data_IF_237859333553
#
_entry.id   IF_237859333553
#
_cell.length_a   1.000
_cell.length_b   1.000
_cell.length_c   1.000
_cell.angle_alpha   90.00
_cell.angle_beta   90.00
_cell.angle_gamma   90.00
#
_symmetry.space_group_name_H-M   'P 1'
#
loop_
_entity.id
_entity.type
_entity.pdbx_description
1 polymer ?
#
# COMPACT_ATOMS: atom_id res chain seq x y z
N UNK A 1 -19.74 -16.57 -59.95
CA UNK A 1 -18.78 -15.84 -59.57
C UNK A 1 -19.97 -14.55 -59.76
N UNK A 2 -20.62 -14.26 -58.57
CA UNK A 2 -21.90 -12.95 -58.33
C UNK A 2 -21.63 -12.02 -57.16
N UNK A 3 -21.28 -11.01 -57.30
CA UNK A 3 -20.80 -9.95 -56.03
C UNK A 3 -21.69 -10.35 -55.03
N UNK A 4 -20.99 -9.94 -53.43
CA UNK A 4 -21.45 -9.95 -52.31
C UNK A 4 -22.10 -8.28 -52.20
N UNK A 5 -23.19 -8.83 -51.81
CA UNK A 5 -24.05 -7.12 -51.38
C UNK A 5 -23.80 -7.11 -50.31
N UNK A 6 -23.00 -6.05 -49.90
CA UNK A 6 -23.05 -5.50 -48.54
C UNK A 6 -23.81 -4.58 -47.91
N UNK A 7 -25.36 -4.52 -47.85
CA UNK A 7 -26.46 -4.05 -47.75
C UNK A 7 -27.44 -5.13 -47.07
N UNK A 8 -26.93 -6.06 -45.95
CA UNK A 8 -27.95 -6.77 -45.24
C UNK A 8 -27.56 -6.88 -44.09
N UNK A 9 -26.08 -6.13 -43.42
CA UNK A 9 -25.64 -6.29 -42.33
C UNK A 9 -26.62 -4.31 -41.67
N UNK A 10 -27.92 -5.01 -41.35
CA UNK A 10 -28.19 -3.68 -40.74
C UNK A 10 -27.50 -4.15 -39.04
N UNK A 11 -26.90 -3.11 -38.58
CA UNK A 11 -27.08 -3.06 -37.20
C UNK A 11 -28.00 -3.14 -36.25
N UNK A 12 -28.74 -4.51 -35.95
CA UNK A 12 -29.42 -4.55 -35.29
C UNK A 12 -28.50 -4.24 -33.57
N UNK A 13 -28.78 -2.39 -33.11
CA UNK A 13 -28.43 -1.94 -32.14
C UNK A 13 -29.11 -2.73 -30.87
N UNK A 14 -27.76 -3.63 -30.47
CA UNK A 14 -28.48 -4.83 -29.75
C UNK A 14 -27.80 -3.17 -28.23
N UNK A 15 -28.48 -2.59 -28.44
CA UNK A 15 -28.77 -1.79 -27.13
C UNK A 15 -29.72 -2.84 -26.25
N UNK A 16 -29.68 -3.97 -26.04
CA UNK A 16 -29.81 -5.02 -24.64
C UNK A 16 -28.82 -3.97 -23.86
N UNK A 17 -29.05 -3.09 -23.19
CA UNK A 17 -28.21 -2.43 -21.85
C UNK A 17 -28.36 -3.93 -21.00
N UNK A 18 -27.82 -4.35 -20.80
CA UNK A 18 -27.28 -5.29 -19.73
C UNK A 18 -27.51 -4.08 -18.23
N UNK A 19 -28.80 -4.62 -18.49
CA UNK A 19 -29.49 -3.79 -16.81
C UNK A 19 -28.93 -3.89 -15.50
N UNK A 20 -27.43 -3.73 -15.25
CA UNK A 20 -26.37 -4.11 -14.00
C UNK A 20 -27.40 -4.33 -13.00
N UNK A 21 -27.00 -4.56 -12.21
CA UNK A 21 -27.64 -4.96 -10.71
C UNK A 21 -27.71 -3.71 -9.59
N UNK A 22 -28.70 -2.87 -9.61
CA UNK A 22 -28.19 -1.87 -8.48
C UNK A 22 -28.65 -2.43 -6.78
N UNK A 23 -27.34 -2.37 -6.20
CA UNK A 23 -27.57 -3.04 -4.89
C UNK A 23 -26.81 -1.65 -3.84
N UNK A 24 -27.95 -1.38 -2.79
CA UNK A 24 -26.89 -0.70 -1.91
C UNK A 24 -26.40 -1.65 -0.60
N UNK A 25 -25.40 -0.86 0.01
CA UNK A 25 -24.69 -1.13 1.23
C UNK A 25 -24.16 -0.10 2.15
N UNK A 26 -24.83 -0.24 3.47
CA UNK A 26 -24.48 0.89 3.94
C UNK A 26 -23.12 1.89 4.01
N UNK A 27 -22.04 0.74 4.28
CA UNK A 27 -20.51 0.79 3.92
C UNK A 27 -19.92 -0.14 3.19
N UNK A 28 -18.66 0.91 2.34
CA UNK A 28 -17.90 0.16 1.19
C UNK A 28 -16.81 0.20 1.58
N UNK A 29 -16.20 -0.53 2.29
CA UNK A 29 -14.27 -0.35 1.97
C UNK A 29 -13.96 -0.85 0.60
N UNK A 30 -13.20 0.09 0.03
CA UNK A 30 -12.47 -0.06 -1.08
C UNK A 30 -11.02 -0.34 -0.95
N UNK A 31 -10.40 -1.29 -1.42
CA UNK A 31 -8.98 -1.11 -1.83
C UNK A 31 -8.31 -2.76 -1.82
N UNK A 32 -7.28 -2.53 -2.02
CA UNK A 32 -6.56 -4.03 -2.32
C UNK A 32 -5.32 -4.30 -1.31
N UNK A 33 -5.75 -3.73 -0.11
CA UNK A 33 -4.38 -3.61 0.40
C UNK A 33 -4.53 -3.83 2.34
N UNK A 34 -3.81 -4.18 2.91
CA UNK A 34 -3.78 -4.94 3.58
C UNK A 34 -4.15 -3.96 5.10
N UNK A 35 -4.43 -2.42 4.53
CA UNK A 35 -5.11 -1.73 5.01
C UNK A 35 -6.73 -1.40 4.74
N UNK A 36 -6.95 -2.15 3.78
CA UNK A 36 -8.32 -2.41 2.99
C UNK A 36 -8.74 -3.16 3.89
N UNK A 37 -8.35 -4.62 3.66
CA UNK A 37 -8.68 -5.81 5.04
C UNK A 37 -8.75 -5.40 6.42
N UNK A 38 -7.98 -4.50 6.98
CA UNK A 38 -8.03 -4.23 8.44
C UNK A 38 -9.21 -3.12 8.54
N UNK A 39 -9.33 -2.17 7.59
CA UNK A 39 -10.47 -0.89 7.57
C UNK A 39 -11.70 -2.11 7.79
N UNK A 40 -11.94 -2.65 6.69
CA UNK A 40 -12.86 -3.65 6.44
C UNK A 40 -13.61 -4.57 7.54
N UNK A 41 -12.39 -5.24 8.46
CA UNK A 41 -13.15 -5.55 9.72
C UNK A 41 -12.95 -4.57 10.68
N UNK A 42 -12.36 -3.24 10.67
CA UNK A 42 -13.18 -2.88 12.19
C UNK A 42 -14.67 -2.38 11.71
N UNK A 43 -14.79 -1.66 10.36
CA UNK A 43 -16.04 -1.38 10.36
C UNK A 43 -17.18 -2.61 10.25
N UNK A 44 -16.79 -3.73 9.54
CA UNK A 44 -17.66 -5.05 9.81
C UNK A 44 -18.43 -4.93 11.24
N UNK A 45 -17.12 -5.22 12.39
CA UNK A 45 -17.32 -5.42 14.00
C UNK A 45 -17.80 -4.40 14.44
N UNK A 46 -17.95 -2.61 13.83
CA UNK A 46 -18.67 -1.75 13.95
C UNK A 46 -19.72 -1.75 14.11
N UNK A 47 -20.55 -2.02 12.56
CA UNK A 47 -21.44 -1.86 11.72
C UNK A 47 -22.50 -2.88 12.05
N UNK A 48 -22.16 -3.77 13.16
CA UNK A 48 -22.46 -5.24 12.96
C UNK A 48 -22.98 -5.93 11.70
N UNK A 49 -21.73 -6.28 11.10
CA UNK A 49 -22.02 -7.26 9.68
C UNK A 49 -22.13 -6.20 8.48
N UNK A 50 -22.86 -4.92 8.78
CA UNK A 50 -23.05 -3.96 7.55
C UNK A 50 -22.15 -3.43 6.69
N UNK A 51 -21.27 -3.92 6.10
CA UNK A 51 -19.71 -3.75 5.45
C UNK A 51 -19.85 -4.62 4.66
N UNK A 52 -18.80 -4.23 3.16
CA UNK A 52 -18.98 -5.03 2.28
C UNK A 52 -17.02 -4.33 1.42
N UNK A 53 -16.58 -5.50 1.28
CA UNK A 53 -15.10 -4.96 0.97
C UNK A 53 -15.03 -5.14 -0.45
N UNK A 54 -14.80 -4.14 -1.06
CA UNK A 54 -14.29 -3.97 -2.59
C UNK A 54 -12.98 -3.98 -2.96
N UNK A 55 -12.96 -4.92 -3.46
CA UNK A 55 -11.40 -5.18 -4.16
C UNK A 55 -11.55 -5.80 -5.82
N UNK A 56 -10.81 -5.33 -6.70
CA UNK A 56 -10.54 -6.33 -7.95
C UNK A 56 -10.21 -7.59 -8.57
N UNK A 57 -9.82 -8.17 -7.84
CA UNK A 57 -9.16 -9.52 -7.62
C UNK A 57 -9.61 -10.37 -5.90
N UNK A 58 -9.60 -11.07 -6.38
CA UNK A 58 -9.60 -11.90 -4.75
C UNK A 58 -8.79 -11.79 -3.74
N UNK A 59 -8.32 -11.07 -2.70
CA UNK A 59 -7.96 -10.68 -1.21
C UNK A 59 -8.15 -11.42 -0.38
N UNK A 60 -7.43 -12.63 0.17
CA UNK A 60 -7.84 -13.25 1.10
C UNK A 60 -6.38 -13.71 1.90
N UNK A 61 -6.22 -14.45 3.25
CA UNK A 61 -5.21 -14.76 3.80
C UNK A 61 -4.14 -14.95 2.88
N UNK A 62 -3.89 -15.64 1.96
CA UNK A 62 -2.38 -16.01 1.51
C UNK A 62 -1.95 -14.31 0.61
N UNK A 63 -3.04 -13.24 0.28
CA UNK A 63 -2.34 -11.82 -0.15
C UNK A 63 -2.66 -11.36 0.71
N UNK A 64 -2.95 -10.99 1.82
CA UNK A 64 -2.51 -10.18 3.07
C UNK A 64 -1.43 -10.82 3.70
N UNK A 65 -1.07 -12.30 4.42
CA UNK A 65 0.35 -12.80 4.41
C UNK A 65 1.35 -12.19 3.56
N UNK A 66 0.84 -12.15 2.38
CA UNK A 66 2.41 -11.57 1.18
C UNK A 66 2.24 -10.18 1.70
N UNK A 67 1.42 -9.11 1.66
CA UNK A 67 1.59 -7.87 1.77
C UNK A 67 2.33 -7.52 3.04
N UNK A 68 2.05 -8.29 4.47
CA UNK A 68 2.68 -8.31 5.58
C UNK A 68 3.82 -8.39 5.76
N UNK A 69 4.49 -10.23 4.71
CA UNK A 69 6.16 -10.25 4.60
C UNK A 69 6.79 -9.30 3.71
N UNK A 70 5.85 -8.54 2.72
CA UNK A 70 7.04 -7.77 2.13
C UNK A 70 6.62 -6.18 2.99
N UNK A 71 6.19 -5.38 3.78
CA UNK A 71 6.14 -4.35 4.38
C UNK A 71 7.17 -4.38 5.06
N UNK A 72 8.22 -3.16 4.70
CA UNK A 72 9.31 -2.12 5.27
C UNK A 72 9.09 -2.35 6.84
N UNK A 73 10.05 -2.29 7.39
CA UNK A 73 9.89 -1.96 9.06
C UNK A 73 9.44 -0.22 9.54
N UNK A 74 8.75 0.71 9.35
CA UNK A 74 8.00 2.05 8.99
C UNK A 74 8.32 2.69 10.56
N UNK A 75 8.28 2.15 11.45
CA UNK A 75 8.04 3.27 13.33
C UNK A 75 9.72 2.80 13.35
N UNK A 76 10.05 4.50 13.08
CA UNK A 76 11.47 4.61 13.45
C UNK A 76 12.08 5.70 14.44
N UNK A 77 10.59 6.26 14.85
CA UNK A 77 10.75 7.48 16.39
C UNK A 77 10.14 6.53 16.99
N UNK A 78 10.50 7.21 18.70
CA UNK A 78 10.02 6.45 19.59
C UNK A 78 9.02 7.20 19.79
N UNK A 79 8.44 8.22 19.87
CA UNK A 79 7.42 8.98 20.00
C UNK A 79 6.59 8.06 19.05
N UNK A 80 6.33 7.82 17.62
CA UNK A 80 5.75 6.69 16.78
C UNK A 80 5.72 5.41 17.62
N UNK A 81 6.57 4.82 17.70
CA UNK A 81 6.28 4.05 18.67
C UNK A 81 5.53 3.42 19.61
N UNK A 82 4.97 4.71 20.40
CA UNK A 82 4.81 5.12 21.62
C UNK A 82 3.02 4.77 21.31
N UNK A 83 2.81 5.80 20.33
CA UNK A 83 1.40 6.27 19.81
C UNK A 83 0.93 5.28 18.87
N UNK A 84 1.65 4.00 18.42
CA UNK A 84 0.81 3.04 17.19
C UNK A 84 0.66 2.12 18.54
N UNK A 85 1.14 1.72 19.99
CA UNK A 85 0.59 0.89 20.71
C UNK A 85 -0.96 0.58 20.57
N UNK A 86 -1.64 -0.15 20.08
CA UNK A 86 -3.11 -0.37 19.86
C UNK A 86 -3.16 -2.14 20.24
N UNK A 87 -4.04 -3.08 20.00
CA UNK A 87 -3.96 -4.19 20.58
C UNK A 87 -3.48 -4.92 19.74
N UNK A 88 -3.71 -5.18 18.36
CA UNK A 88 -2.89 -5.99 17.13
C UNK A 88 -1.64 -5.19 17.15
N UNK A 89 -0.98 -4.63 17.36
CA UNK A 89 0.37 -4.48 17.14
C UNK A 89 1.14 -4.61 18.44
N UNK A 90 2.22 -5.20 18.17
CA UNK A 90 3.09 -5.41 19.16
C UNK A 90 4.77 -4.60 18.85
N UNK A 91 4.62 -3.59 19.05
CA UNK A 91 6.32 -2.92 19.08
C UNK A 91 7.16 -3.23 19.95
N UNK A 92 8.38 -4.31 19.24
CA UNK A 92 9.36 -4.84 19.95
C UNK A 92 10.61 -3.84 20.13
N UNK A 93 11.23 -3.79 20.66
CA UNK A 93 12.43 -2.88 21.06
C UNK A 93 13.27 -2.71 20.01
N UNK A 94 13.93 -0.92 19.54
CA UNK A 94 15.01 -0.65 18.17
C UNK A 94 15.92 -1.68 18.14
N UNK A 95 16.13 -1.56 16.96
CA UNK A 95 17.33 -2.50 16.25
C UNK A 95 18.83 -2.06 16.43
N UNK A 96 19.82 -2.73 16.09
CA UNK A 96 21.44 -1.99 15.98
C UNK A 96 20.87 -1.13 15.08
N UNK A 97 21.96 0.22 15.20
CA UNK A 97 21.98 1.46 14.51
C UNK A 97 22.40 0.96 13.17
N UNK A 98 21.39 1.53 11.93
CA UNK A 98 21.70 1.09 10.38
C UNK A 98 23.30 1.04 9.97
N UNK A 99 23.45 0.89 9.33
CA UNK A 99 24.78 0.51 7.96
C UNK A 99 24.18 0.80 6.92
N UNK A 100 25.44 1.26 5.95
CA UNK A 100 25.19 1.46 4.90
C UNK A 100 26.88 1.23 3.95
N UNK A 101 26.79 0.32 3.19
CA UNK A 101 27.57 -0.09 2.39
C UNK A 101 28.88 0.83 1.06
N UNK A 102 30.19 1.15 1.87
CA UNK A 102 30.74 1.92 1.02
C UNK A 102 32.57 1.11 1.09
N UNK A 103 33.07 1.14 -0.17
CA UNK A 103 34.31 0.78 -0.43
C UNK A 103 34.57 -0.50 0.15
N UNK A 104 33.96 -1.05 -0.17
CA UNK A 104 33.91 -2.72 0.21
C UNK A 104 33.24 -2.88 1.89
N UNK A 105 32.79 -1.94 2.46
CA UNK A 105 33.26 -2.14 3.73
C UNK A 105 31.89 -1.83 4.48
N UNK A 106 31.24 -2.07 5.58
CA UNK A 106 29.70 -1.55 6.16
C UNK A 106 30.30 -0.47 7.12
N UNK A 107 29.22 0.88 6.90
CA UNK A 107 29.69 2.02 7.89
C UNK A 107 28.70 2.09 8.85
N UNK A 108 28.54 3.10 10.09
CA UNK A 108 27.35 3.41 10.38
C UNK A 108 26.88 4.88 10.25
N UNK A 109 25.85 5.29 10.00
CA UNK A 109 25.15 6.35 9.75
C UNK A 109 26.35 7.53 11.00
N UNK A 110 26.44 8.34 10.29
CA UNK A 110 27.04 10.05 10.95
C UNK A 110 28.15 9.24 11.49
N UNK A 111 29.02 8.33 11.08
CA UNK A 111 30.50 8.07 10.80
C UNK A 111 31.74 8.91 10.01
N UNK A 112 32.56 8.92 10.02
CA UNK A 112 33.56 9.99 9.32
C UNK A 112 33.50 9.45 7.65
N UNK A 113 32.97 8.33 7.40
CA UNK A 113 32.60 7.72 6.24
C UNK A 113 30.91 8.74 5.58
N UNK A 114 30.80 8.83 4.65
CA UNK A 114 29.47 9.11 3.96
C UNK A 114 28.92 8.33 3.00
N UNK A 115 27.99 7.83 3.73
CA UNK A 115 26.44 7.04 2.18
C UNK A 115 27.43 7.66 0.63
N UNK A 116 26.94 7.19 -0.21
CA UNK A 116 26.82 7.84 -1.54
C UNK A 116 24.87 8.26 -1.33
N UNK A 117 25.20 8.95 -2.29
CA UNK A 117 23.74 10.32 -2.47
C UNK A 117 22.77 8.83 -1.97
N UNK A 118 21.71 9.68 -0.85
CA UNK A 118 20.44 8.96 -0.84
C UNK A 118 19.60 9.39 -1.56
N UNK A 119 18.51 8.93 -2.57
CA UNK A 119 17.17 9.77 -2.96
C UNK A 119 16.41 9.77 -1.96
N UNK A 120 15.37 10.72 -1.94
CA UNK A 120 14.35 11.14 -1.66
C UNK A 120 13.37 10.03 -0.78
N UNK A 121 13.53 10.41 0.17
CA UNK A 121 12.76 9.09 1.01
C UNK A 121 13.61 7.20 1.25
N UNK A 122 15.22 7.27 0.72
CA UNK A 122 15.57 6.37 1.16
C UNK A 122 16.48 7.92 3.24
N UNK A 123 17.00 8.50 2.69
CA UNK A 123 17.07 8.55 4.05
C UNK A 123 16.01 8.78 5.46
N UNK A 124 15.18 7.74 5.29
CA UNK A 124 14.22 7.67 6.48
C UNK A 124 14.66 6.23 7.26
N UNK A 125 15.49 5.74 5.96
CA UNK A 125 16.02 4.36 6.78
C UNK A 125 17.61 4.28 7.49
N UNK A 126 18.03 5.64 7.80
CA UNK A 126 19.20 5.81 7.85
C UNK A 126 19.20 5.90 9.63
N UNK A 127 17.95 5.87 10.48
CA UNK A 127 17.41 5.58 11.66
C UNK A 127 17.26 4.01 12.24
N UNK A 128 17.45 3.81 13.28
CA UNK A 128 16.76 2.50 13.82
C UNK A 128 15.37 1.99 13.86
N UNK A 129 15.12 0.90 13.70
CA UNK A 129 13.67 0.87 13.60
C UNK A 129 13.11 -0.13 14.94
N UNK A 130 11.66 0.05 15.67
CA UNK A 130 11.37 -0.71 16.25
C UNK A 130 10.42 -1.40 15.69
N UNK A 131 11.05 -3.43 15.59
CA UNK A 131 10.03 -4.18 14.95
C UNK A 131 8.94 -4.14 15.69
N UNK A 132 7.59 -4.20 14.56
CA UNK A 132 6.72 -4.32 14.64
C UNK A 132 5.91 -5.74 13.93
N UNK A 133 5.35 -6.42 14.92
CA UNK A 133 4.53 -7.58 15.05
C UNK A 133 2.99 -7.59 14.99
N UNK A 134 2.65 -7.66 13.26
CA UNK A 134 1.01 -7.49 13.48
C UNK A 134 0.46 -9.07 13.35
N UNK A 135 -0.57 -9.00 14.76
CA UNK A 135 -1.00 -10.42 14.89
C UNK A 135 -2.70 -10.34 14.26
N UNK A 136 -2.17 -11.21 13.03
CA UNK A 136 -4.10 -10.81 12.56
C UNK A 136 -4.77 -12.57 12.69
N UNK A 137 -5.78 -12.54 12.97
CA UNK A 137 -6.96 -13.42 12.55
C UNK A 137 -7.89 -13.27 11.36
N UNK A 138 -7.27 -13.86 10.60
CA UNK A 138 -7.43 -13.85 9.33
C UNK A 138 -8.86 -14.93 9.08
N UNK A 139 -10.21 -14.48 8.98
CA UNK A 139 -11.12 -15.38 8.61
C UNK A 139 -11.19 -15.36 7.19
N UNK A 140 -10.85 -16.01 6.62
CA UNK A 140 -11.59 -15.97 5.21
C UNK A 140 -12.80 -16.54 4.31
N UNK A 141 -13.14 -17.34 5.50
CA UNK A 141 -14.93 -17.41 4.69
C UNK A 141 -16.08 -16.22 4.89
N UNK A 142 -15.33 -15.90 6.11
CA UNK A 142 -16.35 -13.73 6.20
C UNK A 142 -15.68 -12.88 5.29
N UNK A 143 -14.87 -13.14 4.62
CA UNK A 143 -13.73 -12.60 4.00
C UNK A 143 -14.51 -12.53 2.33
N UNK A 144 -14.60 -13.77 2.26
CA UNK A 144 -14.92 -14.55 0.82
C UNK A 144 -16.45 -14.01 0.43
N UNK A 145 -17.69 -14.42 1.62
CA UNK A 145 -19.02 -14.17 1.54
C UNK A 145 -19.05 -12.41 1.59
N UNK A 146 -18.21 -11.57 1.87
CA UNK A 146 -18.52 -10.45 2.14
C UNK A 146 -17.98 -9.75 1.20
N UNK A 147 -17.07 -10.21 0.31
CA UNK A 147 -16.11 -9.48 -0.66
C UNK A 147 -16.83 -9.23 -2.14
N UNK A 148 -16.66 -7.81 -2.16
CA UNK A 148 -17.40 -7.39 -4.06
C UNK A 148 -16.15 -7.39 -4.89
N UNK A 149 -16.00 -8.64 -5.34
CA UNK A 149 -14.96 -8.48 -6.34
C UNK A 149 -15.51 -7.85 -8.07
N UNK A 150 -15.16 -6.59 -8.04
CA UNK A 150 -15.51 -5.67 -9.01
C UNK A 150 -14.85 -4.76 -9.56
N UNK A 151 -14.47 -4.46 -10.79
CA UNK A 151 -13.17 -3.23 -11.45
C UNK A 151 -14.76 -1.86 -11.10
N UNK A 152 -13.93 -1.07 -10.66
CA UNK A 152 -14.59 0.45 -10.40
C UNK A 152 -14.08 1.30 -11.92
N UNK A 153 -15.13 1.74 -12.46
CA UNK A 153 -15.31 2.85 -13.44
C UNK A 153 -15.43 4.15 -13.30
N UNK A 154 -15.49 4.21 -12.47
CA UNK A 154 -16.53 5.78 -12.32
C UNK A 154 -17.22 5.62 -10.68
N UNK A 155 -17.00 6.41 -10.29
CA UNK A 155 -17.68 7.17 -8.59
C UNK A 155 -18.56 8.14 -9.06
N UNK A 156 -19.70 7.78 -8.88
CA UNK A 156 -20.81 9.74 -8.49
C UNK A 156 -21.10 10.24 -7.36
N UNK A 157 -20.50 11.05 -6.98
CA UNK A 157 -21.40 11.92 -5.83
C UNK A 157 -22.70 12.35 -5.65
N UNK A 158 -23.34 11.78 -4.61
CA UNK A 158 -24.75 12.00 -4.41
C UNK A 158 -25.38 12.57 -3.70
N UNK A 159 -26.13 13.63 -3.50
CA UNK A 159 -26.95 13.88 -2.15
C UNK A 159 -28.11 13.17 -2.15
N UNK A 160 -28.48 12.62 -1.17
CA UNK A 160 -29.42 11.72 -0.56
C UNK A 160 -31.12 12.22 -0.41
N UNK A 161 -31.50 11.33 -1.19
CA UNK A 161 -32.96 12.06 -1.66
C UNK A 161 -33.31 11.02 -0.99
N UNK A 162 -33.33 9.66 -0.27
CA UNK A 162 -33.63 8.69 1.27
C UNK A 162 -33.07 8.79 2.01
N UNK A 163 -34.20 9.07 3.07
CA UNK A 163 -34.24 9.22 4.37
C UNK A 163 -33.47 7.49 4.83
N UNK A 164 -34.01 6.27 4.58
CA UNK A 164 -33.81 5.00 4.88
C UNK A 164 -32.44 4.49 4.28
N UNK A 165 -32.21 4.93 2.89
CA UNK A 165 -30.86 4.38 2.21
C UNK A 165 -30.36 5.24 1.71
N UNK A 166 -29.61 6.68 2.61
CA UNK A 166 -28.61 7.30 2.38
C UNK A 166 -27.81 7.28 0.94
N UNK A 167 -28.18 7.70 -0.41
CA UNK A 167 -27.01 7.59 -1.45
C UNK A 167 -26.21 8.65 -1.15
N UNK A 168 -24.91 8.36 -0.98
CA UNK A 168 -24.16 9.69 -0.81
C UNK A 168 -23.18 8.98 -2.23
N UNK A 169 -22.90 7.80 -2.84
CA UNK A 169 -21.75 7.59 -3.69
C UNK A 169 -22.16 6.85 -4.10
N UNK A 170 -22.33 6.20 -5.76
CA UNK A 170 -22.85 5.45 -6.90
C UNK A 170 -21.65 5.00 -7.24
N UNK A 171 -21.20 3.97 -7.26
CA UNK A 171 -20.10 3.25 -8.03
C UNK A 171 -19.98 2.15 -8.90
N UNK A 172 -20.19 2.69 -10.06
CA UNK A 172 -19.94 2.03 -11.59
C UNK A 172 -19.25 1.39 -11.90
N UNK A 173 -19.69 -0.06 -11.91
CA UNK A 173 -18.36 -1.18 -12.25
C UNK A 173 -18.01 -1.76 -13.60
N UNK A 174 -17.09 -2.26 -14.17
CA UNK A 174 -16.84 -2.38 -15.24
C UNK A 174 -17.56 -3.29 -15.99
N UNK A 175 -18.66 -4.09 -15.37
CA UNK A 175 -19.51 -4.79 -15.93
C UNK A 175 -21.13 -4.49 -16.02
N UNK A 176 -21.17 -3.25 -15.52
CA UNK A 176 -22.51 -2.70 -15.74
C UNK A 176 -23.14 -2.37 -14.27
N UNK A 177 -22.70 -2.96 -13.58
CA UNK A 177 -23.40 -3.31 -11.82
C UNK A 177 -23.52 -1.78 -11.40
N UNK A 178 -24.35 -1.28 -10.37
CA UNK A 178 -24.28 0.24 -9.56
C UNK A 178 -23.77 -0.57 -8.38
N UNK A 179 -23.16 -0.20 -7.75
CA UNK A 179 -22.82 -0.42 -6.21
C UNK A 179 -23.42 0.90 -5.44
N UNK A 180 -24.08 1.22 -4.32
CA UNK A 180 -24.59 2.76 -3.62
C UNK A 180 -24.29 2.47 -1.91
N UNK A 181 -23.83 3.26 -1.92
CA UNK A 181 -23.32 3.45 -0.38
C UNK A 181 -23.51 4.70 -0.09
N UNK A 182 -23.44 4.72 1.65
CA UNK A 182 -23.44 5.67 2.49
C UNK A 182 -22.21 6.19 2.73
N UNK A 183 -21.73 5.30 3.04
CA UNK A 183 -20.27 5.51 3.63
C UNK A 183 -19.18 5.02 2.68
N UNK A 184 -18.19 5.73 2.00
CA UNK A 184 -16.97 5.05 1.41
C UNK A 184 -15.70 5.42 2.30
N UNK A 185 -14.80 4.01 2.44
CA UNK A 185 -14.19 4.15 3.14
C UNK A 185 -12.41 3.93 2.01
N UNK A 186 -12.05 5.02 1.58
CA UNK A 186 -11.29 4.42 0.40
C UNK A 186 -9.87 4.50 0.92
N UNK A 187 -9.32 3.10 0.40
CA UNK A 187 -8.00 2.75 1.17
C UNK A 187 -7.38 2.06 -0.79
N UNK A 188 -6.67 3.07 -1.29
CA UNK A 188 -6.00 3.07 -1.87
C UNK A 188 -5.73 4.28 -2.28
N UNK A 189 -5.23 4.74 -3.17
CA UNK A 189 -4.75 6.07 -3.46
C UNK A 189 -5.63 7.31 -3.55
N UNK A 190 -5.43 8.26 -2.45
CA UNK A 190 -6.49 9.30 -2.65
C UNK A 190 -6.64 10.12 -4.13
N UNK A 191 -5.33 10.45 -4.72
CA UNK A 191 -5.43 10.50 -6.16
C UNK A 191 -5.94 9.71 -6.81
N UNK A 192 -6.47 8.54 -6.90
CA UNK A 192 -7.43 7.80 -7.84
C UNK A 192 -8.92 7.62 -7.54
N UNK A 193 -9.04 8.29 -6.41
CA UNK A 193 -10.44 8.48 -6.15
C UNK A 193 -10.78 9.46 -6.53
N UNK A 194 -9.76 10.86 -6.79
CA UNK A 194 -10.24 12.35 -7.84
C UNK A 194 -10.22 11.48 -9.05
N UNK A 195 -9.61 10.92 -9.56
CA UNK A 195 -9.38 10.28 -11.22
C UNK A 195 -10.89 9.53 -11.30
N UNK A 196 -11.39 8.47 -10.35
CA UNK A 196 -12.44 7.86 -10.76
C UNK A 196 -13.91 8.96 -10.35
N UNK A 197 -14.15 10.25 -9.78
CA UNK A 197 -14.94 11.13 -9.70
C UNK A 197 -15.52 11.55 -10.66
N UNK A 198 -16.49 11.61 -11.36
CA UNK A 198 -17.11 11.71 -12.74
C UNK A 198 -17.34 13.14 -12.78
N UNK A 199 -18.38 13.60 -11.23
CA UNK A 199 -18.83 14.92 -10.74
C UNK A 199 -18.02 15.80 -10.36
N UNK A 200 -16.65 15.75 -10.28
CA UNK A 200 -16.22 16.16 -9.33
C UNK A 200 -16.66 17.70 -8.58
N UNK A 201 -17.64 18.48 -9.48
CA UNK A 201 -17.80 19.72 -8.85
C UNK A 201 -18.85 19.59 -7.49
N UNK A 202 -19.46 18.30 -7.21
CA UNK A 202 -19.87 17.71 -6.10
C UNK A 202 -19.05 17.67 -4.66
N UNK A 203 -17.45 17.47 -5.31
CA UNK A 203 -16.64 17.65 -3.74
C UNK A 203 -16.18 19.11 -3.61
N UNK A 204 -16.17 18.90 -1.85
CA UNK A 204 -15.97 20.21 -1.17
C UNK A 204 -14.40 20.29 -1.87
N UNK A 205 -14.38 21.97 -1.68
CA UNK A 205 -12.84 22.47 -2.23
C UNK A 205 -11.82 21.85 -1.13
N UNK A 206 -11.82 21.86 0.12
CA UNK A 206 -11.31 21.11 0.75
C UNK A 206 -10.78 19.69 0.42
N UNK A 207 -11.50 18.87 -0.14
CA UNK A 207 -11.44 17.65 -0.54
C UNK A 207 -10.60 17.39 -2.23
N UNK A 208 -11.11 18.42 -3.16
CA UNK A 208 -10.38 18.88 -4.03
C UNK A 208 -8.82 18.96 -3.84
N UNK A 209 -8.63 20.15 -2.83
CA UNK A 209 -7.12 20.49 -2.75
C UNK A 209 -6.16 19.59 -2.03
N UNK A 210 -6.82 18.95 -1.30
CA UNK A 210 -5.95 17.31 -0.74
C UNK A 210 -6.15 16.33 -1.73
N UNK A 211 -6.57 16.16 -2.30
CA UNK A 211 -6.53 15.60 -3.53
C UNK A 211 -5.29 15.57 -4.62
N UNK A 212 -5.32 16.47 -5.12
CA UNK A 212 -4.45 16.87 -5.94
C UNK A 212 -3.13 17.44 -6.06
N UNK A 213 -2.81 17.37 -4.60
CA UNK A 213 -1.32 17.83 -3.84
C UNK A 213 -0.87 16.49 -4.16
N UNK A 214 -1.46 14.73 -3.49
CA UNK A 214 -0.92 13.95 -3.27
C UNK A 214 -0.47 14.05 -4.66
N UNK A 215 1.22 13.07 -4.29
CA UNK A 215 1.89 12.41 -5.38
C UNK A 215 2.24 10.99 -5.07
N UNK A 216 2.68 9.88 -5.37
CA UNK A 216 2.70 8.94 -4.90
C UNK A 216 3.79 8.20 -6.07
N UNK A 217 5.02 7.81 -4.91
CA UNK A 217 6.20 7.23 -5.84
C UNK A 217 6.41 5.71 -5.77
N UNK A 218 6.38 4.95 -6.56
CA UNK A 218 6.20 3.63 -6.65
C UNK A 218 7.68 2.42 -6.33
N UNK A 219 7.70 1.98 -5.73
CA UNK A 219 8.13 0.91 -5.12
C UNK A 219 7.98 -0.39 -5.02
N UNK A 220 9.51 -1.87 -5.38
CA UNK A 220 9.22 -3.04 -4.78
C UNK A 220 10.01 -3.59 -3.69
N UNK A 221 9.22 -4.10 -2.70
CA UNK A 221 9.90 -4.98 -1.72
C UNK A 221 9.73 -6.73 -2.01
N UNK A 222 10.95 -7.40 -2.27
CA UNK A 222 10.90 -8.61 -2.15
C UNK A 222 11.60 -9.35 -0.65
N UNK A 223 10.94 -9.45 -0.15
CA UNK A 223 10.95 -10.55 1.30
C UNK A 223 11.74 -11.75 0.79
N UNK A 224 12.60 -12.06 1.85
CA UNK A 224 13.57 -13.82 1.60
C UNK A 224 13.45 -13.88 2.53
N UNK A 225 12.99 -15.44 2.18
CA UNK A 225 12.62 -16.46 3.60
C UNK A 225 13.80 -17.31 3.44
N UNK A 226 15.21 -16.94 4.19
CA UNK A 226 16.33 -17.74 4.09
C UNK A 226 16.43 -18.61 5.15
N UNK A 227 16.73 -19.96 4.54
CA UNK A 227 17.16 -20.83 5.61
C UNK A 227 18.63 -20.79 6.07
N UNK A 228 18.92 -20.56 6.85
CA UNK A 228 20.67 -20.59 7.42
C UNK A 228 20.64 -19.03 8.01
N UNK A 229 22.17 -18.80 8.41
CA UNK A 229 22.45 -17.22 8.48
C UNK A 229 23.25 -16.46 8.28
N UNK A 230 23.43 -15.62 7.57
CA UNK A 230 24.04 -14.91 6.17
C UNK A 230 24.72 -13.66 7.27
N UNK A 231 24.00 -13.24 8.62
CA UNK A 231 24.44 -11.86 8.88
C UNK A 231 24.57 -11.88 10.45
N UNK A 232 25.21 -10.86 10.91
CA UNK A 232 25.46 -11.13 12.31
C UNK A 232 24.58 -9.68 12.82
N UNK A 233 24.26 -9.24 11.70
CA UNK A 233 23.78 -7.69 11.67
C UNK A 233 22.59 -7.88 11.55
N UNK A 234 21.23 -6.87 12.84
CA UNK A 234 20.23 -7.03 12.70
C UNK A 234 19.58 -5.51 12.71
N UNK A 235 18.94 -5.00 11.77
CA UNK A 235 18.47 -3.64 11.61
C UNK A 235 18.79 -3.38 9.61
N UNK A 236 18.62 -2.25 9.44
CA UNK A 236 18.55 -1.78 8.37
C UNK A 236 20.02 -1.68 7.66
N UNK A 237 20.13 -2.12 6.49
CA UNK A 237 21.36 -1.76 5.72
C UNK A 237 20.89 -1.02 3.82
N UNK A 238 21.43 0.40 4.29
CA UNK A 238 21.41 1.03 2.70
C UNK A 238 22.55 0.74 1.85
N UNK A 239 22.32 -0.13 0.52
CA UNK A 239 23.69 -0.38 -0.30
C UNK A 239 23.13 0.11 -1.34
N UNK A 240 24.79 0.66 -2.36
CA UNK A 240 23.99 1.41 -3.37
C UNK A 240 23.87 0.67 -4.58
N UNK A 241 22.87 0.89 -5.61
CA UNK A 241 22.68 -0.10 -6.69
C UNK A 241 23.94 -0.49 -7.89
N UNK A 242 24.47 0.87 -7.53
CA UNK A 242 26.01 0.99 -8.50
C UNK A 242 26.94 1.77 -7.42
N UNK A 243 28.11 1.31 -7.41
CA UNK A 243 29.08 1.94 -6.92
C UNK A 243 29.82 3.58 -7.89
N UNK A 244 29.26 3.49 -8.76
CA UNK A 244 29.60 4.51 -10.01
C UNK A 244 28.68 5.11 -10.50
N UNK A 245 27.20 4.79 -10.28
CA UNK A 245 26.28 5.82 -10.78
C UNK A 245 25.17 5.77 -10.02
N UNK A 246 24.53 7.22 -9.73
CA UNK A 246 23.63 7.04 -8.86
C UNK A 246 22.33 7.10 -8.80
N UNK A 247 22.11 5.69 -8.89
CA UNK A 247 20.59 4.86 -9.19
C UNK A 247 19.63 4.82 -8.41
N UNK A 248 20.32 5.20 -7.20
CA UNK A 248 19.66 5.15 -6.15
C UNK A 248 20.57 3.93 -5.22
N UNK A 249 19.68 3.83 -4.08
CA UNK A 249 20.13 2.23 -2.99
C UNK A 249 19.06 1.41 -2.88
N UNK A 250 19.47 0.28 -2.62
CA UNK A 250 19.06 -0.99 -1.92
C UNK A 250 18.51 -0.97 -0.89
N UNK A 251 17.71 -0.93 -0.09
CA UNK A 251 17.35 -0.73 1.29
C UNK A 251 17.08 -2.25 2.04
N UNK A 252 17.48 -2.63 2.99
CA UNK A 252 17.67 -3.91 3.48
C UNK A 252 17.18 -3.63 4.99
N UNK A 253 15.98 -4.59 5.62
CA UNK A 253 15.87 -4.76 6.90
C UNK A 253 16.35 -6.66 6.95
N UNK A 254 17.37 -6.67 8.21
CA UNK A 254 17.61 -7.87 8.21
C UNK A 254 16.99 -8.20 9.77
N UNK A 255 16.28 -9.68 9.99
CA UNK A 255 15.42 -9.69 10.90
C UNK A 255 16.37 -10.78 11.95
N UNK A 256 16.50 -11.41 13.08
CA UNK A 256 16.81 -12.08 13.99
C UNK A 256 16.94 -13.15 13.01
N UNK A 257 18.13 -13.82 13.74
CA UNK A 257 18.02 -15.88 13.01
C UNK A 257 17.23 -16.51 14.35
N UNK A 258 16.02 -16.75 14.34
CA UNK A 258 15.44 -17.59 14.30
C UNK A 258 14.96 -18.80 14.11
N UNK A 259 15.02 -19.95 14.96
CA UNK A 259 13.81 -21.00 14.23
C UNK A 259 15.25 -21.91 13.07
N UNK A 260 15.71 -21.61 12.59
CA UNK A 260 16.96 -22.29 11.75
C UNK A 260 16.89 -21.16 10.37
N UNK A 261 16.35 -19.96 10.87
CA UNK A 261 16.17 -18.94 9.32
C UNK A 261 16.25 -17.60 9.89
N UNK A 262 17.02 -17.05 8.67
CA UNK A 262 17.31 -15.54 8.88
C UNK A 262 16.81 -15.05 8.12
N UNK A 263 15.60 -14.87 7.85
CA UNK A 263 15.13 -13.47 7.20
C UNK A 263 14.96 -12.05 6.65
N UNK A 264 14.93 -11.30 5.39
CA UNK A 264 14.86 -10.15 5.61
C UNK A 264 14.14 -9.79 4.42
N UNK A 265 14.20 -8.19 4.08
CA UNK A 265 13.41 -7.56 3.46
C UNK A 265 13.89 -6.79 2.44
N UNK A 266 14.20 -6.37 1.05
CA UNK A 266 14.85 -5.65 0.38
C UNK A 266 13.99 -4.73 -0.40
N UNK A 267 13.83 -3.47 -0.44
CA UNK A 267 13.17 -2.75 -1.07
C UNK A 267 14.11 -1.29 -2.36
N UNK A 268 13.43 -0.93 -2.88
CA UNK A 268 14.39 -0.13 -3.91
C UNK A 268 12.75 0.83 -4.32
N UNK A 269 13.17 2.01 -4.41
CA UNK A 269 12.10 2.74 -5.24
C UNK A 269 12.16 2.48 -6.67
N UNK A 270 11.08 2.72 -7.62
CA UNK A 270 11.14 2.49 -8.95
C UNK A 270 10.89 3.97 -9.60
N UNK A 271 11.95 4.21 -10.75
CA UNK A 271 11.16 5.47 -11.51
C UNK A 271 10.23 4.92 -12.06
N UNK A 272 9.18 6.37 -12.64
CA UNK A 272 7.85 5.94 -13.37
C UNK A 272 8.05 5.57 -14.39
N UNK A 273 9.03 5.39 -15.29
CA UNK A 273 9.74 4.70 -16.77
C UNK A 273 10.21 3.31 -15.88
N UNK A 274 10.05 2.98 -15.25
CA UNK A 274 10.61 1.70 -15.36
C UNK A 274 9.73 0.76 -14.82
N UNK A 275 8.46 1.33 -15.19
CA UNK A 275 7.18 -0.15 -14.28
C UNK A 275 7.12 -1.13 -15.36
N UNK A 276 7.82 -1.45 -16.46
CA UNK A 276 7.27 -2.92 -17.44
C UNK A 276 7.79 -3.56 -16.44
N UNK A 277 7.40 -5.09 -16.34
CA UNK A 277 7.65 -6.21 -15.92
C UNK A 277 9.10 -6.81 -15.93
N UNK A 278 9.21 -6.28 -17.42
CA UNK A 278 11.09 -7.00 -17.74
C UNK A 278 11.74 -5.99 -17.14
N UNK A 279 11.75 -4.71 -16.78
CA UNK A 279 12.53 -3.81 -15.97
C UNK A 279 12.07 -3.85 -14.70
N UNK A 280 11.16 -4.33 -14.08
CA UNK A 280 11.01 -4.80 -12.69
C UNK A 280 11.84 -5.98 -12.29
N UNK A 281 11.33 -7.52 -13.51
CA UNK A 281 12.78 -8.09 -13.38
C UNK A 281 13.46 -7.88 -13.09
N UNK A 282 14.61 -7.59 -14.41
CA UNK A 282 16.10 -6.93 -14.06
C UNK A 282 16.02 -6.22 -12.84
N UNK A 283 15.26 -5.18 -12.04
CA UNK A 283 15.42 -4.81 -10.84
C UNK A 283 16.12 -5.67 -9.58
N UNK A 284 15.19 -6.87 -9.41
CA UNK A 284 15.00 -7.81 -8.75
C UNK A 284 15.83 -8.78 -8.88
N UNK A 285 16.76 -8.91 -9.99
CA UNK A 285 17.76 -9.49 -10.40
C UNK A 285 18.92 -8.87 -9.97
N UNK A 286 19.18 -7.64 -10.41
CA UNK A 286 19.93 -6.99 -9.47
C UNK A 286 20.65 -7.06 -8.40
N UNK A 287 18.99 -6.80 -7.49
CA UNK A 287 18.67 -6.47 -5.93
C UNK A 287 19.71 -8.25 -5.52
N UNK A 288 19.27 -8.83 -6.36
CA UNK A 288 19.59 -10.30 -5.68
C UNK A 288 21.46 -10.27 -5.51
N UNK A 289 21.91 -10.17 -7.18
CA UNK A 289 23.36 -9.76 -7.05
C UNK A 289 24.07 -9.13 -6.19
N UNK A 290 23.78 -7.84 -6.14
CA UNK A 290 24.18 -6.98 -5.19
C UNK A 290 24.53 -7.35 -3.82
N UNK A 291 23.65 -7.98 -3.09
CA UNK A 291 23.44 -8.25 -1.96
C UNK A 291 23.77 -10.28 -1.76
N UNK A 292 24.41 -10.54 -2.67
CA UNK A 292 25.14 -12.13 -2.54
C UNK A 292 26.83 -11.37 -2.42
N UNK A 293 26.84 -10.39 -3.28
CA UNK A 293 27.92 -9.89 -3.58
C UNK A 293 28.53 -8.95 -2.35
N UNK A 294 28.01 -8.20 -1.55
CA UNK A 294 27.96 -7.28 -0.06
C UNK A 294 28.10 -8.36 0.48
N UNK A 295 26.84 -9.53 1.22
CA UNK A 295 26.76 -10.64 1.94
C UNK A 295 27.15 -11.87 1.29
N UNK A 296 28.11 -11.91 0.90
CA UNK A 296 28.65 -14.02 0.61
C UNK A 296 28.02 -15.12 1.29
N UNK A 297 27.33 -15.09 2.55
CA UNK A 297 27.80 -16.38 2.89
C UNK A 297 26.19 -16.27 2.63
N UNK A 298 25.22 -15.21 2.30
CA UNK A 298 23.78 -15.14 1.73
C UNK A 298 23.46 -16.19 0.59
N UNK A 299 24.74 -16.87 -0.29
CA UNK A 299 24.90 -17.65 -1.21
C UNK A 299 24.84 -19.20 -0.44
N UNK A 300 25.27 -19.25 0.71
CA UNK A 300 24.92 -20.20 1.40
C UNK A 300 23.49 -20.84 1.99
N UNK A 301 22.37 -19.56 1.82
CA UNK A 301 21.45 -19.89 2.49
C UNK A 301 20.12 -20.81 1.29
N UNK A 302 19.02 -21.16 1.57
CA UNK A 302 18.14 -21.79 0.67
C UNK A 302 17.30 -20.46 0.91
N UNK A 303 16.88 -19.25 -0.25
CA UNK A 303 16.11 -18.42 0.40
C UNK A 303 14.94 -18.39 -0.94
N UNK A 304 13.38 -18.61 -0.52
CA UNK A 304 12.48 -18.45 -1.07
C UNK A 304 12.22 -17.14 -1.24
N UNK A 305 11.78 -16.19 -2.00
CA UNK A 305 11.17 -14.72 -2.35
C UNK A 305 9.76 -14.87 -2.06
N UNK A 306 9.16 -14.07 -1.77
CA UNK A 306 8.08 -13.05 -2.06
C UNK A 306 8.49 -11.45 -2.65
N UNK A 307 7.49 -11.37 -3.44
CA UNK A 307 7.23 -9.86 -4.20
C UNK A 307 6.59 -9.80 -4.35
N UNK A 308 6.16 -8.34 -3.67
CA UNK A 308 5.42 -6.77 -4.11
C UNK A 308 5.82 -6.26 -4.37
N UNK A 309 5.31 -5.44 -5.93
CA UNK A 309 5.21 -3.84 -6.43
C UNK A 309 3.94 -3.04 -6.27
N UNK A 310 4.67 -2.08 -5.67
CA UNK A 310 3.67 -1.17 -5.15
C UNK A 310 3.80 -0.28 -5.99
N UNK A 311 2.97 0.69 -6.34
CA UNK A 311 2.48 1.34 -7.17
C UNK A 311 2.37 3.33 -6.20
N UNK A 312 2.00 2.73 -4.80
CA UNK A 312 1.81 3.54 -3.91
C UNK A 312 2.57 3.61 -2.88
N UNK A 313 3.88 3.32 -2.52
CA UNK A 313 4.57 2.76 -1.74
C UNK A 313 5.20 4.08 -1.20
N UNK A 314 5.41 5.40 -1.58
CA UNK A 314 5.63 6.54 -0.81
C UNK A 314 4.93 7.70 -1.28
N UNK A 315 4.33 8.43 -0.10
CA UNK A 315 3.23 9.78 -0.89
C UNK A 315 4.23 10.70 -0.78
N UNK A 316 3.81 11.68 -1.14
CA UNK A 316 4.40 13.38 -0.90
C UNK A 316 3.20 14.21 -0.86
N UNK A 317 3.31 15.04 -0.68
CA UNK A 317 2.34 16.82 -0.98
C UNK A 317 0.85 16.15 0.23
N UNK A 318 0.80 15.30 1.45
CA UNK A 318 -0.16 15.11 1.90
C UNK A 318 -0.04 16.20 2.62
N UNK A 319 -1.21 16.89 2.70
CA UNK A 319 -1.58 18.34 3.66
C UNK A 319 -2.71 18.03 4.85
N UNK A 320 -2.25 17.26 5.95
CA UNK A 320 -2.58 16.99 6.82
C UNK A 320 -3.25 18.41 8.28
N UNK A 321 -3.34 19.70 7.92
CA UNK A 321 -4.26 20.70 8.42
C UNK A 321 -5.29 20.58 7.41
N UNK A 322 -5.67 19.65 6.49
CA UNK A 322 -6.96 20.12 6.01
C UNK A 322 -7.78 18.65 6.91
N UNK A 323 -7.40 17.51 7.57
CA UNK A 323 -7.67 16.52 8.30
C UNK A 323 -9.28 16.75 8.72
N UNK A 324 -8.93 18.23 9.62
CA UNK A 324 -9.98 18.13 11.01
C UNK A 324 -11.41 18.02 9.59
N UNK A 325 -11.09 19.05 8.73
CA UNK A 325 -12.35 19.32 7.50
C UNK A 325 -12.95 18.13 6.64
N UNK A 326 -12.01 17.53 6.59
CA UNK A 326 -12.09 15.90 5.86
C UNK A 326 -12.62 14.87 6.83
N UNK A 327 -12.98 14.96 7.73
CA UNK A 327 -13.20 14.38 8.39
C UNK A 327 -14.99 14.68 8.89
N UNK A 328 -15.51 15.54 8.22
CA UNK A 328 -17.05 15.63 8.14
C UNK A 328 -17.49 15.14 7.05
N UNK A 329 -16.99 14.80 5.98
CA UNK A 329 -17.17 14.23 4.61
C UNK A 329 -17.89 12.85 4.95
N UNK A 330 -18.33 12.06 3.33
CA UNK A 330 -18.95 11.18 3.49
C UNK A 330 -17.96 9.99 3.17
N UNK A 331 -17.04 10.77 2.61
CA UNK A 331 -15.58 10.07 2.22
C UNK A 331 -14.56 10.44 2.95
N UNK A 332 -13.56 8.26 3.62
CA UNK A 332 -12.91 8.27 4.26
C UNK A 332 -11.64 7.68 3.79
N UNK A 333 -10.51 8.24 3.63
CA UNK A 333 -9.10 8.14 3.26
C UNK A 333 -8.44 7.03 4.14
N UNK A 334 -8.45 6.19 4.16
CA UNK A 334 -7.14 4.97 5.11
C UNK A 334 -5.76 4.79 4.19
N UNK A 335 -4.80 4.54 4.81
CA UNK A 335 -3.70 4.36 4.64
C UNK A 335 -2.42 4.99 4.68
N UNK A 336 -1.46 5.23 3.73
CA UNK A 336 -0.16 5.62 4.05
C UNK A 336 -0.33 7.06 3.06
N UNK A 337 -1.60 7.26 2.08
CA UNK A 337 -1.92 8.59 1.75
C UNK A 337 -2.70 9.26 2.20
N UNK A 338 -3.51 8.81 3.43
CA UNK A 338 -4.76 9.24 3.90
C UNK A 338 -3.85 10.56 4.87
N UNK A 339 -4.89 11.57 5.35
CA UNK A 339 -4.90 12.40 5.63
C UNK A 339 -4.45 12.60 7.87
N UNK A 340 -3.50 12.81 7.92
CA UNK A 340 -3.79 12.49 10.34
C UNK A 340 -3.82 13.60 10.75
N UNK A 341 -5.17 13.28 11.69
CA UNK A 341 -5.26 14.53 12.09
C UNK A 341 -4.19 14.21 13.94
N UNK A 342 -3.24 14.56 13.91
CA UNK A 342 -1.90 14.28 14.56
C UNK A 342 -0.63 15.60 14.90
N UNK A 343 -0.06 16.19 15.93
CA UNK A 343 0.16 17.28 15.57
C UNK A 343 1.70 17.32 15.00
N UNK A 344 2.24 15.99 14.89
CA UNK A 344 3.62 15.31 14.21
C UNK A 344 3.29 14.51 13.18
N UNK A 345 2.37 14.77 12.54
CA UNK A 345 2.00 13.93 11.16
C UNK A 345 3.00 13.23 10.36
N UNK A 346 4.10 14.02 10.21
CA UNK A 346 5.61 14.29 9.45
C UNK A 346 6.23 12.99 10.21
N UNK A 347 6.02 12.61 11.47
CA UNK A 347 6.68 11.76 11.86
C UNK A 347 6.40 9.97 11.41
N UNK A 348 5.60 10.04 10.94
CA UNK A 348 4.26 8.90 10.59
C UNK A 348 4.65 8.79 9.09
N UNK A 349 5.66 7.53 8.68
CA UNK A 349 5.45 7.58 7.16
C UNK A 349 5.65 6.05 7.27
N UNK A 350 5.20 5.77 5.62
CA UNK A 350 4.59 4.28 5.30
C UNK A 350 3.38 3.47 5.79
N UNK A 351 4.08 2.26 6.52
CA UNK A 351 3.08 1.20 7.45
C UNK A 351 2.66 2.32 8.52
N UNK A 352 3.74 3.25 9.11
CA UNK A 352 3.52 3.69 10.51
C UNK A 352 1.88 4.88 9.99
N UNK A 353 2.08 5.15 8.75
CA UNK A 353 1.23 6.42 9.10
C UNK A 353 -0.05 5.63 8.19
N UNK A 354 0.04 4.62 7.64
CA UNK A 354 -1.46 4.17 7.68
C UNK A 354 -2.20 3.10 8.37
N UNK A 355 -0.97 2.81 9.09
CA UNK A 355 -1.52 2.28 11.21
C UNK A 355 -2.51 3.84 11.60
N UNK A 356 -1.83 4.55 11.73
CA UNK A 356 -2.34 5.64 12.38
C UNK A 356 -3.46 6.30 11.70
N UNK A 357 -3.32 6.33 10.73
CA UNK A 357 -4.73 6.86 9.81
C UNK A 357 -5.79 5.87 9.82
N UNK A 358 -5.53 4.14 10.32
CA UNK A 358 -6.93 3.75 10.76
C UNK A 358 -7.61 3.95 11.75
N UNK A 359 -6.73 4.08 13.38
CA UNK A 359 -7.17 4.34 14.22
C UNK A 359 -7.75 5.61 14.20
N UNK A 360 -7.60 6.44 13.53
CA UNK A 360 -8.83 7.51 13.44
C UNK A 360 -10.25 7.39 12.43
N UNK A 361 -10.24 6.09 12.29
CA UNK A 361 -11.48 6.00 12.09
C UNK A 361 -12.57 5.28 12.71
#
# INVERSE_FOLDING_TARGET
MAGFGLRSLKKQDDQSTLEGQRSYFPNIVMGETLFGYLTFNKIFERSEGKARFLTRNTYLSEQINNDLACSMNAVRDAEVADELGFEQLEIKTATKTPLFYKDTKFHKFGSRAKPNPLLPGEEFFSKPFYQVDLKLDINDEVLAANQLRKIIKKIKVCEPTDLVEPVRFELHTGDGDILTCEKLYFCENPRDFYRLVENKEALSEEVKKFLVAVESHPGITVHFNCKGKFSEHVGSIVIPQSMTHEWGNFIVDIEPYENGYQNFKAMTFIDADDMQEEDLAKKIRLMRKVLERVMPELENCECTPTIKFDTDFRYQGLNDELSGKLRSEDVRFVGAGAPLSHPKSELFQYFARAAMSLSQI
#
